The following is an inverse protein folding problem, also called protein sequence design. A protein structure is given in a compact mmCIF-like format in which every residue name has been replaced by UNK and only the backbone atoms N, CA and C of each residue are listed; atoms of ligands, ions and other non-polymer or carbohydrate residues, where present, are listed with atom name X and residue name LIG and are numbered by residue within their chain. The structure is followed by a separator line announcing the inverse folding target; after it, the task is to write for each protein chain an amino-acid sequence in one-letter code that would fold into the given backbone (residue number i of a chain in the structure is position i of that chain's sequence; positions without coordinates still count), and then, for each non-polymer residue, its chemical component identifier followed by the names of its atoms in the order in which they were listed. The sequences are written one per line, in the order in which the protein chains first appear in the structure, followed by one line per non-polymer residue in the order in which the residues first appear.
data_IF_015512756366
#
_entry.id   IF_015512756366
#
_cell.length_a   1.000
_cell.length_b   1.000
_cell.length_c   1.000
_cell.angle_alpha   90.00
_cell.angle_beta   90.00
_cell.angle_gamma   90.00
#
_symmetry.space_group_name_H-M   'P 1'
#
loop_
_entity.id
_entity.type
_entity.pdbx_description
1 polymer ?
#
# COMPACT_ATOMS: atom_id res chain seq x y z
N UNK A 1 -7.93 -7.10 -16.71
CA UNK A 1 -6.86 -7.59 -15.49
C UNK A 1 -7.91 -7.83 -14.07
N UNK A 2 -7.26 -9.10 -13.55
CA UNK A 2 -8.06 -8.88 -12.21
C UNK A 2 -7.81 -7.60 -11.40
N UNK A 3 -9.22 -7.41 -10.71
CA UNK A 3 -8.90 -6.06 -9.59
C UNK A 3 -8.08 -6.61 -8.57
N UNK A 4 -6.85 -5.92 -7.94
CA UNK A 4 -6.57 -6.36 -6.45
C UNK A 4 -7.25 -5.67 -5.44
N UNK A 5 -7.49 -7.09 -4.75
CA UNK A 5 -8.70 -6.63 -3.33
C UNK A 5 -7.73 -7.32 -2.66
N UNK A 6 -7.88 -7.07 -1.17
CA UNK A 6 -7.48 -7.20 0.38
C UNK A 6 -7.48 -8.40 0.61
N UNK A 7 -8.59 -9.06 0.15
CA UNK A 7 -9.07 -10.43 1.03
C UNK A 7 -8.36 -11.62 0.25
N UNK A 8 -7.87 -11.40 -1.44
CA UNK A 8 -6.93 -12.22 -2.15
C UNK A 8 -5.46 -12.37 -1.71
N UNK A 9 -5.34 -10.85 -1.39
CA UNK A 9 -3.88 -10.57 -1.36
C UNK A 9 -3.63 -11.10 0.52
N UNK A 10 -4.03 -10.77 1.20
CA UNK A 10 -3.97 -11.55 2.80
C UNK A 10 -3.93 -12.46 2.64
N UNK A 11 -5.49 -13.90 2.20
CA UNK A 11 -4.94 -15.16 1.57
C UNK A 11 -3.55 -15.47 1.16
N UNK A 12 -2.99 -14.68 0.38
CA UNK A 12 -1.65 -15.42 -0.37
C UNK A 12 -0.45 -14.83 0.75
N UNK A 13 -0.48 -13.71 1.29
CA UNK A 13 0.64 -13.57 2.29
C UNK A 13 0.53 -14.09 3.32
N UNK A 14 -0.44 -15.14 3.86
CA UNK A 14 -0.77 -15.77 4.82
C UNK A 14 0.55 -17.10 4.33
N UNK A 15 0.85 -17.62 3.37
CA UNK A 15 1.94 -18.68 2.83
C UNK A 15 2.96 -18.19 3.18
N UNK A 16 3.56 -16.62 2.99
CA UNK A 16 4.98 -16.13 3.35
C UNK A 16 5.12 -15.36 4.45
N UNK A 17 4.41 -15.42 5.40
CA UNK A 17 4.62 -14.13 6.34
C UNK A 17 4.14 -14.34 7.19
N UNK A 18 4.56 -13.94 8.69
CA UNK A 18 4.11 -14.27 9.77
C UNK A 18 2.73 -13.44 9.37
N UNK A 19 1.45 -13.31 10.68
CA UNK A 19 0.49 -12.99 10.76
C UNK A 19 0.40 -11.21 10.92
N UNK A 20 0.96 -11.20 12.11
CA UNK A 20 1.21 -9.75 12.41
C UNK A 20 2.11 -9.13 11.42
N UNK A 21 2.77 -9.29 10.44
CA UNK A 21 2.97 -8.64 9.27
C UNK A 21 2.60 -8.20 7.93
N UNK A 22 1.27 -8.71 7.98
CA UNK A 22 0.48 -8.93 7.12
C UNK A 22 -0.54 -7.78 6.91
N UNK A 23 -0.73 -6.74 6.04
CA UNK A 23 -1.40 -5.61 5.85
C UNK A 23 -2.66 -5.99 5.88
N UNK A 24 -3.35 -4.77 7.02
CA UNK A 24 -4.66 -4.75 7.35
C UNK A 24 -5.07 -3.86 5.92
N UNK A 25 -5.09 -3.39 5.54
CA UNK A 25 -5.73 -1.91 5.01
C UNK A 25 -4.63 -2.24 3.24
N UNK A 26 -5.21 -1.70 2.12
CA UNK A 26 -4.60 -1.59 1.35
C UNK A 26 -5.74 -0.34 0.27
N UNK A 27 -5.12 0.72 -0.35
CA UNK A 27 -5.60 1.09 -1.17
C UNK A 27 -4.84 1.17 -2.59
N UNK A 28 -5.63 0.90 -3.69
CA UNK A 28 -5.00 1.49 -5.12
C UNK A 28 -5.58 2.92 -5.62
N UNK A 29 -3.94 3.06 -5.73
CA UNK A 29 -3.78 4.75 -6.98
C UNK A 29 -3.19 4.74 -8.45
N UNK A 30 -3.60 5.35 -9.31
CA UNK A 30 -3.32 5.22 -10.24
C UNK A 30 -1.64 5.44 -10.75
N UNK A 31 -1.34 6.48 -9.73
CA UNK A 31 0.19 6.48 -9.49
C UNK A 31 0.50 6.76 -8.00
N UNK A 32 2.04 6.82 -7.78
CA UNK A 32 2.67 7.22 -6.61
C UNK A 32 3.51 8.01 -7.70
N UNK A 33 3.90 9.65 -7.02
CA UNK A 33 4.64 10.62 -7.15
C UNK A 33 5.78 9.93 -6.38
N UNK A 34 7.02 10.33 -7.39
CA UNK A 34 8.33 10.30 -7.60
C UNK A 34 9.37 12.18 -7.03
N UNK A 35 9.84 11.95 -6.25
CA UNK A 35 10.73 13.07 -6.56
C UNK A 35 11.59 12.99 -7.70
N UNK A 36 12.59 14.23 -7.87
CA UNK A 36 13.03 14.35 -8.87
C UNK A 36 14.52 13.37 -9.34
N UNK A 37 14.92 12.48 -8.09
CA UNK A 37 15.23 11.54 -7.76
C UNK A 37 14.97 9.81 -8.56
N UNK A 38 13.81 9.98 -8.78
CA UNK A 38 12.75 8.83 -9.32
C UNK A 38 12.39 8.38 -7.37
N UNK A 39 12.85 8.87 -6.77
CA UNK A 39 12.47 8.18 -5.06
C UNK A 39 10.96 8.74 -4.56
N UNK A 40 9.99 7.57 -3.81
CA UNK A 40 9.00 7.93 -3.49
C UNK A 40 9.12 8.43 -2.04
N UNK A 41 8.40 9.16 -1.68
CA UNK A 41 8.66 10.21 -0.42
C UNK A 41 7.49 9.51 0.36
N UNK A 42 7.28 8.99 1.54
CA UNK A 42 6.52 8.75 2.39
C UNK A 42 5.87 9.14 3.04
N UNK A 43 6.12 10.68 3.75
CA UNK A 43 5.34 11.43 4.09
C UNK A 43 4.23 12.11 2.92
N UNK A 44 4.57 12.67 2.55
CA UNK A 44 3.60 12.84 1.03
C UNK A 44 2.73 11.78 0.55
N UNK A 45 3.47 10.38 0.82
CA UNK A 45 2.35 9.12 0.44
C UNK A 45 0.41 9.16 0.96
N UNK A 46 1.38 9.67 2.65
CA UNK A 46 0.58 10.06 4.05
C UNK A 46 -0.32 10.68 3.78
N UNK A 47 0.44 12.30 3.84
CA UNK A 47 -0.08 13.27 3.67
C UNK A 47 -1.78 13.46 2.18
N UNK A 48 -1.34 13.02 1.35
CA UNK A 48 -1.89 12.50 -0.20
C UNK A 48 -3.28 11.60 0.36
N UNK A 49 -2.79 10.43 1.07
CA UNK A 49 -4.05 9.15 0.37
C UNK A 49 -4.66 9.26 2.29
N UNK A 50 -3.59 9.30 3.23
CA UNK A 50 -4.38 9.51 4.75
C UNK A 50 -4.30 10.69 5.61
N UNK A 51 -4.99 11.50 4.73
CA UNK A 51 -4.71 12.95 5.71
C UNK A 51 -4.70 13.08 7.75
N UNK A 52 -5.41 12.04 7.48
CA UNK A 52 -5.98 11.66 9.49
C UNK A 52 -5.03 11.34 9.90
N UNK A 53 -3.97 10.74 9.36
CA UNK A 53 -2.53 9.62 9.84
C UNK A 53 -1.56 10.11 10.06
N UNK A 54 -1.70 11.75 8.81
CA UNK A 54 -0.38 12.65 8.83
C UNK A 54 0.14 13.68 9.65
#
# INVERSE_FOLDING_TARGET
TPTLELNPLRTRLKEEMAPYKIPTVLKLVDSIERNAMGKVNKKDIIKTYWPDKA
#
